data_IF_632611724333
#
_entry.id   IF_632611724333
#
_cell.length_a   1.000
_cell.length_b   1.000
_cell.length_c   1.000
_cell.angle_alpha   90.00
_cell.angle_beta   90.00
_cell.angle_gamma   90.00
#
_symmetry.space_group_name_H-M   'P 1'
#
loop_
_entity.id
_entity.type
_entity.pdbx_description
1 polymer ?
#
# COMPACT_ATOMS: atom_id res chain seq x y z
N UNK A 1 7.02 44.83 55.57
CA UNK A 1 5.74 45.00 54.49
C UNK A 1 4.91 44.57 55.03
N UNK A 2 3.52 45.22 54.55
CA UNK A 2 2.45 45.41 54.46
C UNK A 2 1.66 44.12 53.87
N UNK A 3 0.58 43.77 55.30
CA UNK A 3 -0.06 42.40 54.81
C UNK A 3 -1.10 42.42 53.60
N UNK A 4 -1.43 43.51 53.27
CA UNK A 4 -2.25 43.75 51.82
C UNK A 4 -1.13 43.06 50.35
N UNK A 5 -0.20 43.25 50.96
CA UNK A 5 0.94 43.27 49.50
C UNK A 5 1.38 41.72 49.61
N UNK A 6 1.60 41.38 50.55
CA UNK A 6 2.11 39.94 50.52
C UNK A 6 0.81 38.74 50.21
N UNK A 7 -0.10 39.04 50.42
CA UNK A 7 -1.37 38.34 50.14
C UNK A 7 -1.73 38.71 48.50
N UNK A 8 -1.19 39.78 47.76
CA UNK A 8 -1.61 40.08 46.56
C UNK A 8 -0.61 39.43 45.52
N UNK A 9 1.04 38.98 46.44
CA UNK A 9 1.86 38.53 45.75
C UNK A 9 1.74 36.93 46.15
N UNK A 10 1.34 36.60 47.00
CA UNK A 10 0.80 35.26 47.37
C UNK A 10 -0.21 34.69 45.76
N UNK A 11 -1.13 35.47 45.98
CA UNK A 11 -2.34 35.44 45.12
C UNK A 11 -1.92 35.02 43.57
N UNK A 12 -1.08 36.10 43.43
CA UNK A 12 -0.41 35.90 41.68
C UNK A 12 0.57 34.86 41.58
N UNK A 13 1.08 34.46 42.54
CA UNK A 13 2.24 32.71 42.46
C UNK A 13 1.05 31.70 42.36
N UNK A 14 -0.13 31.63 42.91
CA UNK A 14 -1.08 30.27 42.43
C UNK A 14 -1.14 30.65 41.64
N UNK A 15 -1.96 31.50 40.63
CA UNK A 15 -2.58 31.78 39.31
C UNK A 15 -1.22 31.03 38.35
N UNK A 16 -0.63 31.67 38.74
CA UNK A 16 1.00 31.05 37.83
C UNK A 16 1.11 29.44 37.62
N UNK A 17 1.00 28.90 38.90
CA UNK A 17 1.64 27.69 39.16
C UNK A 17 0.15 26.63 38.42
N UNK A 18 -1.01 27.45 38.79
CA UNK A 18 -2.45 26.59 38.02
C UNK A 18 -1.91 26.52 36.48
N UNK A 19 -1.52 27.71 36.06
CA UNK A 19 -1.42 27.70 34.90
C UNK A 19 -0.13 27.04 33.70
N UNK A 20 0.98 26.70 34.52
CA UNK A 20 2.12 25.62 34.73
C UNK A 20 1.41 24.40 34.61
N UNK A 21 0.74 24.33 35.59
CA UNK A 21 0.19 22.74 35.38
C UNK A 21 -0.63 22.14 34.83
N UNK A 22 -1.82 23.28 34.32
CA UNK A 22 -2.39 22.89 33.04
C UNK A 22 -1.66 22.97 31.36
N UNK A 23 -0.41 23.74 31.16
CA UNK A 23 -0.25 23.75 30.44
C UNK A 23 0.83 22.75 30.06
N UNK A 24 1.18 21.76 31.18
CA UNK A 24 1.97 20.35 31.08
C UNK A 24 0.69 18.93 30.76
N UNK A 25 -0.40 19.36 31.13
CA UNK A 25 -1.27 18.34 30.69
C UNK A 25 -1.80 18.45 29.81
N UNK A 26 -2.26 19.58 28.98
CA UNK A 26 -2.68 19.74 27.76
C UNK A 26 -1.68 19.10 26.96
N UNK A 27 -0.28 19.50 26.61
CA UNK A 27 1.11 19.18 26.65
C UNK A 27 0.94 17.67 26.15
N UNK A 28 1.15 16.97 27.35
CA UNK A 28 0.55 15.44 27.19
C UNK A 28 -0.61 15.06 26.62
N UNK A 29 -1.61 15.58 26.68
CA UNK A 29 -2.52 14.80 25.88
C UNK A 29 -2.60 15.03 24.11
N UNK A 30 -1.84 16.10 23.57
CA UNK A 30 -1.70 16.10 22.46
C UNK A 30 0.43 14.94 21.78
N UNK A 31 0.55 14.76 22.72
CA UNK A 31 1.82 13.95 22.69
C UNK A 31 1.09 12.11 22.00
N UNK A 32 0.03 12.11 22.63
CA UNK A 32 -1.23 11.04 22.50
C UNK A 32 -2.05 11.12 21.23
N UNK A 33 -1.70 12.08 20.59
CA UNK A 33 -2.26 12.12 19.62
C UNK A 33 -1.47 11.85 18.46
N UNK A 34 -0.08 11.91 18.32
CA UNK A 34 0.67 11.76 17.05
C UNK A 34 1.26 10.39 17.57
N UNK A 35 0.84 9.54 17.75
CA UNK A 35 1.56 7.97 17.07
C UNK A 35 0.86 8.22 15.90
N UNK A 36 1.90 7.75 14.31
CA UNK A 36 1.31 7.44 13.37
C UNK A 36 0.68 6.39 13.51
N UNK A 37 -0.35 6.16 12.65
CA UNK A 37 -0.87 4.84 12.48
C UNK A 37 0.04 3.70 12.44
N UNK A 38 0.19 2.50 12.98
CA UNK A 38 1.82 1.96 12.82
C UNK A 38 1.33 1.35 11.36
N UNK A 39 2.95 1.51 10.38
CA UNK A 39 2.40 1.38 8.93
C UNK A 39 1.50 -0.17 8.95
N UNK A 40 0.82 -0.13 7.83
CA UNK A 40 0.11 -1.25 7.48
C UNK A 40 1.15 -2.78 7.43
N UNK A 41 0.84 -3.56 8.74
CA UNK A 41 1.95 -4.57 8.88
C UNK A 41 2.04 -5.21 7.35
N UNK A 42 2.48 -4.90 6.94
CA UNK A 42 3.24 -5.81 5.42
C UNK A 42 3.24 -6.97 5.97
N UNK A 43 2.12 -7.62 5.31
CA UNK A 43 1.74 -9.17 5.70
C UNK A 43 2.70 -9.64 4.70
N UNK A 44 3.91 -10.22 5.55
CA UNK A 44 4.91 -10.79 4.78
C UNK A 44 5.32 -11.44 3.64
N UNK A 45 5.51 -10.02 3.03
CA UNK A 45 5.72 -9.31 1.49
C UNK A 45 4.60 -9.40 0.56
N UNK A 46 3.19 -9.63 0.75
CA UNK A 46 2.27 -9.28 0.11
C UNK A 46 2.12 -8.24 -0.29
N UNK A 47 1.65 -7.49 -1.65
CA UNK A 47 1.18 -6.20 -1.98
C UNK A 47 -0.16 -6.40 -2.24
N UNK A 48 -0.84 -5.45 -2.45
CA UNK A 48 -2.06 -5.20 -2.91
C UNK A 48 -2.03 -4.66 -4.22
N UNK A 49 -2.85 -4.99 -5.47
CA UNK A 49 -2.32 -4.73 -6.72
C UNK A 49 -3.84 -4.15 -7.52
N UNK A 50 -4.00 -3.31 -8.34
CA UNK A 50 -4.88 -3.56 -9.51
C UNK A 50 -4.09 -4.12 -11.03
N UNK A 51 -5.20 -5.09 -11.08
CA UNK A 51 -4.79 -5.62 -11.90
C UNK A 51 -6.25 -5.47 -13.36
N UNK A 52 -5.85 -5.83 -14.44
CA UNK A 52 -6.89 -5.57 -15.68
C UNK A 52 -6.59 -7.04 -16.54
N UNK A 53 -7.36 -7.23 -17.25
CA UNK A 53 -6.74 -8.31 -18.41
C UNK A 53 -6.00 -7.55 -19.75
N UNK A 54 -4.72 -8.09 -20.22
CA UNK A 54 -4.44 -8.19 -21.51
C UNK A 54 -5.37 -8.47 -22.95
N UNK A 55 -5.26 -7.93 -23.90
CA UNK A 55 -5.96 -8.82 -25.39
C UNK A 55 -4.49 -9.45 -25.89
N UNK A 56 -5.01 -10.78 -26.42
CA UNK A 56 -4.04 -11.05 -26.93
C UNK A 56 -3.20 -10.37 -28.33
N UNK A 57 -1.71 -9.95 -28.32
CA UNK A 57 -1.22 -9.21 -29.31
C UNK A 57 -0.93 -10.48 -30.45
N UNK A 58 -1.04 -9.18 -31.66
CA UNK A 58 -0.96 -10.17 -33.09
C UNK A 58 0.63 -10.32 -33.16
N UNK A 59 1.35 -9.47 -32.40
CA UNK A 59 2.77 -9.93 -32.33
C UNK A 59 3.73 -10.01 -30.97
N UNK A 60 4.95 -10.66 -31.43
CA UNK A 60 5.80 -11.05 -29.90
C UNK A 60 5.97 -9.88 -29.59
N UNK A 61 6.18 -10.10 -27.52
CA UNK A 61 6.03 -8.81 -26.91
C UNK A 61 7.50 -8.26 -27.06
N UNK A 62 7.41 -6.80 -26.29
CA UNK A 62 8.74 -6.69 -26.15
C UNK A 62 10.21 -7.49 -25.11
N UNK A 63 8.97 -8.34 -24.53
CA UNK A 63 10.07 -9.75 -24.00
C UNK A 63 10.34 -10.78 -24.91
N UNK A 64 10.13 -10.17 -26.75
CA UNK A 64 10.26 -11.35 -27.57
C UNK A 64 9.38 -13.01 -26.86
N UNK A 65 8.51 -12.62 -26.28
CA UNK A 65 7.50 -13.67 -26.11
C UNK A 65 6.09 -13.78 -27.28
N UNK A 66 5.63 -14.79 -27.66
CA UNK A 66 4.23 -14.79 -28.31
C UNK A 66 3.15 -15.62 -27.76
N UNK A 67 2.44 -14.61 -27.23
CA UNK A 67 1.41 -14.51 -26.22
C UNK A 67 0.24 -15.49 -27.32
N UNK A 68 -0.13 -16.60 -26.66
CA UNK A 68 -1.18 -17.59 -27.30
C UNK A 68 -2.39 -17.56 -26.11
N UNK A 69 -3.76 -18.09 -26.20
CA UNK A 69 -4.54 -17.64 -25.32
C UNK A 69 -4.09 -18.86 -24.25
N UNK A 70 -3.43 -19.69 -24.23
CA UNK A 70 -2.67 -20.54 -22.81
C UNK A 70 -1.83 -19.86 -22.19
N UNK A 71 -1.14 -18.79 -22.78
CA UNK A 71 0.00 -18.13 -22.25
C UNK A 71 -0.31 -17.82 -20.65
N UNK A 72 0.17 -17.96 -19.63
CA UNK A 72 0.40 -18.11 -18.37
C UNK A 72 0.92 -16.57 -17.99
N UNK A 73 0.72 -15.76 -17.69
CA UNK A 73 1.94 -14.60 -17.55
C UNK A 73 1.32 -13.48 -17.52
N UNK A 74 2.22 -12.30 -17.08
CA UNK A 74 2.11 -11.23 -16.90
C UNK A 74 2.48 -9.71 -17.56
N UNK A 75 1.64 -9.12 -17.53
CA UNK A 75 2.51 -7.55 -18.42
C UNK A 75 2.87 -6.41 -17.41
N UNK A 76 3.80 -5.96 -17.55
CA UNK A 76 4.70 -4.99 -16.36
C UNK A 76 4.84 -3.78 -16.87
N UNK A 77 5.02 -2.92 -16.35
CA UNK A 77 5.83 -1.58 -16.82
C UNK A 77 7.30 -1.82 -16.40
N UNK A 78 7.59 -1.83 -15.44
CA UNK A 78 8.94 -1.89 -14.75
C UNK A 78 10.06 -3.26 -14.30
N UNK A 79 8.88 -4.43 -14.06
CA UNK A 79 9.80 -5.16 -14.03
C UNK A 79 10.40 -6.22 -15.25
N UNK A 80 11.84 -6.84 -14.80
CA UNK A 80 11.80 -7.60 -15.51
C UNK A 80 11.94 -8.46 -16.25
N UNK A 81 11.63 -8.65 -17.75
CA UNK A 81 11.32 -9.65 -18.60
C UNK A 81 11.45 -11.23 -18.08
N UNK A 82 11.04 -11.85 -17.67
CA UNK A 82 10.99 -14.22 -17.14
C UNK A 82 10.99 -13.36 -15.95
N UNK A 83 10.58 -11.90 -14.80
CA UNK A 83 10.50 -12.64 -13.19
C UNK A 83 9.43 -12.61 -12.61
N UNK A 84 9.29 -13.61 -11.90
CA UNK A 84 8.60 -14.60 -11.10
C UNK A 84 7.36 -14.03 -10.31
N UNK A 85 6.62 -14.16 -10.69
CA UNK A 85 5.50 -13.53 -9.12
C UNK A 85 4.58 -14.44 -8.66
N UNK A 86 4.41 -14.57 -7.33
CA UNK A 86 3.07 -15.36 -6.92
C UNK A 86 1.73 -14.26 -6.62
N UNK A 87 0.74 -14.89 -7.25
CA UNK A 87 -0.45 -13.81 -7.62
C UNK A 87 -1.52 -14.64 -6.70
N UNK A 88 -2.37 -14.29 -5.87
CA UNK A 88 -3.72 -14.66 -5.40
C UNK A 88 -4.97 -13.88 -5.25
N UNK A 89 -5.81 -14.85 -5.57
CA UNK A 89 -6.94 -13.84 -5.61
C UNK A 89 -8.22 -14.79 -5.19
N UNK A 90 -8.93 -14.20 -4.63
CA UNK A 90 -10.39 -14.88 -3.45
C UNK A 90 -9.74 -16.86 -3.15
N UNK A 91 -8.96 -16.58 -2.73
CA UNK A 91 -8.00 -17.92 -2.52
C UNK A 91 -7.45 -18.65 -3.20
N UNK A 92 -7.71 -18.36 -4.34
CA UNK A 92 -6.71 -18.79 -5.79
C UNK A 92 -5.21 -18.63 -5.86
N UNK A 93 -4.72 -19.26 -6.50
CA UNK A 93 -3.06 -18.63 -6.17
C UNK A 93 -2.13 -19.21 -7.71
N UNK A 94 -1.70 -18.69 -8.30
CA UNK A 94 -0.74 -18.80 -9.56
C UNK A 94 0.28 -18.13 -9.74
N UNK A 95 1.27 -18.77 -10.12
CA UNK A 95 2.67 -18.15 -10.53
C UNK A 95 3.21 -18.01 -11.96
N UNK A 96 3.61 -16.99 -12.26
CA UNK A 96 3.76 -16.12 -14.15
C UNK A 96 5.08 -15.31 -13.67
N UNK A 97 5.20 -15.16 -14.78
CA UNK A 97 6.35 -14.88 -15.43
C UNK A 97 5.82 -13.04 -16.32
N UNK A 98 6.81 -12.14 -16.16
CA UNK A 98 6.55 -11.30 -16.98
C UNK A 98 6.59 -11.45 -18.29
N UNK A 99 5.85 -11.81 -19.11
CA UNK A 99 5.53 -12.04 -20.35
C UNK A 99 5.96 -10.78 -21.24
N UNK A 100 5.40 -9.42 -21.33
CA UNK A 100 5.28 -8.26 -21.93
C UNK A 100 5.49 -7.27 -21.07
N UNK A 101 5.52 -6.18 -21.87
CA UNK A 101 5.77 -4.94 -21.24
C UNK A 101 4.36 -3.64 -21.52
N UNK A 102 4.22 -2.83 -19.90
CA UNK A 102 3.38 -2.13 -20.23
C UNK A 102 2.26 -2.24 -19.07
N UNK A 103 1.82 -1.30 -18.45
CA UNK A 103 0.40 -1.67 -17.86
C UNK A 103 -0.64 -0.74 -19.27
N UNK A 104 -1.83 -1.64 -18.93
CA UNK A 104 -2.77 -1.48 -20.53
C UNK A 104 -4.02 -0.63 -19.80
N UNK A 105 -4.39 -1.18 -18.93
CA UNK A 105 -5.58 -0.36 -18.60
C UNK A 105 -5.19 0.90 -17.77
N UNK A 106 -5.60 1.67 -17.82
CA UNK A 106 -5.51 2.92 -16.82
C UNK A 106 -5.72 2.81 -15.50
N UNK A 107 -5.26 3.01 -14.17
CA UNK A 107 -5.14 2.46 -12.93
C UNK A 107 -4.81 1.05 -12.90
N UNK A 108 -4.01 0.24 -13.62
CA UNK A 108 -3.98 -1.08 -13.11
C UNK A 108 -2.38 -0.75 -12.94
N UNK A 109 -2.04 -1.70 -12.28
CA UNK A 109 -0.41 -1.52 -11.74
C UNK A 109 0.61 -2.64 -12.56
N UNK A 110 -0.35 -3.57 -13.19
CA UNK A 110 0.50 -4.39 -14.20
C UNK A 110 -1.17 -5.51 -14.80
N UNK A 111 -1.06 -6.21 -15.62
CA UNK A 111 -2.05 -6.77 -16.30
C UNK A 111 -2.16 -8.30 -16.23
N UNK A 112 -3.02 -9.05 -16.43
CA UNK A 112 -2.58 -10.36 -16.54
C UNK A 112 -3.19 -10.69 -17.70
N UNK A 113 -2.30 -11.89 -18.74
CA UNK A 113 -2.81 -12.63 -19.91
C UNK A 113 -4.23 -13.55 -19.48
N UNK A 114 -5.11 -13.37 -20.57
CA UNK A 114 -6.20 -14.18 -20.62
C UNK A 114 -6.17 -15.73 -19.86
N UNK A 115 -5.40 -16.35 -20.00
CA UNK A 115 -5.21 -17.85 -19.66
C UNK A 115 -4.84 -17.72 -17.71
N UNK A 116 -3.95 -16.80 -17.76
CA UNK A 116 -3.97 -16.38 -16.25
C UNK A 116 -5.07 -15.93 -15.19
N UNK A 117 -5.52 -14.82 -16.06
CA UNK A 117 -6.99 -14.70 -15.32
C UNK A 117 -8.03 -15.29 -15.35
N UNK A 118 -8.53 -16.18 -15.56
CA UNK A 118 -9.00 -17.05 -15.73
C UNK A 118 -8.88 -18.09 -14.81
N UNK A 119 -7.35 -18.65 -14.56
CA UNK A 119 -7.20 -19.82 -13.54
C UNK A 119 -7.11 -18.97 -11.89
N UNK A 120 -6.88 -17.57 -12.20
CA UNK A 120 -7.20 -16.81 -10.79
C UNK A 120 -8.64 -16.67 -10.84
N UNK A 121 -10.03 -17.15 -11.97
CA UNK A 121 -11.21 -16.39 -11.79
C UNK A 121 -10.86 -14.67 -11.59
N UNK A 122 -10.25 -13.82 -12.42
CA UNK A 122 -10.55 -12.95 -12.35
C UNK A 122 -11.12 -12.14 -13.76
N UNK A 123 -11.90 -11.58 -13.94
CA UNK A 123 -13.04 -10.99 -14.80
C UNK A 123 -13.05 -9.11 -14.83
N UNK A 124 -11.92 -9.16 -15.46
CA UNK A 124 -11.92 -7.30 -16.01
C UNK A 124 -10.90 -6.76 -14.64
N UNK A 125 -10.95 -5.53 -14.60
CA UNK A 125 -10.13 -4.48 -13.39
C UNK A 125 -10.68 -5.39 -11.93
N UNK A 126 -9.85 -5.95 -11.58
CA UNK A 126 -9.89 -5.97 -9.68
C UNK A 126 -8.70 -6.00 -9.12
N UNK A 127 -8.60 -5.91 -7.66
CA UNK A 127 -7.56 -5.95 -6.41
C UNK A 127 -6.91 -7.12 -6.58
N UNK A 128 -5.43 -8.04 -6.71
CA UNK A 128 -5.08 -9.11 -6.15
C UNK A 128 -4.21 -8.82 -5.37
N UNK A 129 -3.71 -9.94 -4.62
CA UNK A 129 -2.80 -9.94 -3.74
C UNK A 129 -1.51 -10.39 -4.79
N UNK A 130 0.00 -9.90 -4.54
CA UNK A 130 1.22 -10.02 -5.20
C UNK A 130 2.18 -10.36 -4.06
N UNK A 131 2.90 -11.05 -4.82
CA UNK A 131 4.61 -11.23 -4.25
C UNK A 131 5.48 -11.42 -5.32
N UNK A 132 6.88 -11.14 -5.04
CA UNK A 132 7.86 -11.88 -5.85
C UNK A 132 7.78 -13.74 -5.26
N UNK A 133 8.02 -14.36 -6.21
CA UNK A 133 8.49 -15.51 -6.21
C UNK A 133 9.83 -15.82 -5.83
N UNK A 134 10.00 -16.69 -4.68
CA UNK A 134 11.32 -17.17 -3.99
C UNK A 134 11.68 -18.40 -5.07
#
# INVERSE_FOLDING_TARGET
MNARLARRLAALAAVALIGALGAIALSRLRDDSDVAPPPPTATAGWETAQVGVFELPAEPTACGVTITAETVGIAHPVLPCGANVVIEHQGRRARAAVVARGAIAAGASFDLSPALAQELGVAGETAVRWRFAE
#
